data_IF_274861908413
#
_entry.id   IF_274861908413
#
_cell.length_a   1.000
_cell.length_b   1.000
_cell.length_c   1.000
_cell.angle_alpha   90.00
_cell.angle_beta   90.00
_cell.angle_gamma   90.00
#
_symmetry.space_group_name_H-M   'P 1'
#
loop_
_entity.id
_entity.type
_entity.pdbx_description
1 polymer ?
#
# COMPACT_ATOMS: atom_id res chain seq x y z
N UNK A 1 -7.60 -18.49 22.03
CA UNK A 1 -7.97 -17.09 21.45
C UNK A 1 -6.89 -16.70 21.42
N UNK A 2 -6.64 -15.83 19.84
CA UNK A 2 -5.55 -15.29 19.11
C UNK A 2 -6.02 -13.82 19.56
N UNK A 3 -5.25 -13.13 20.23
CA UNK A 3 -5.21 -11.33 20.39
C UNK A 3 -5.77 -10.98 19.33
N UNK A 4 -6.42 -9.64 19.29
CA UNK A 4 -6.51 -8.84 18.07
C UNK A 4 -5.29 -8.13 17.66
N UNK A 5 -5.03 -9.06 16.49
CA UNK A 5 -3.37 -8.34 15.77
C UNK A 5 -3.38 -7.16 15.21
N UNK A 6 -3.05 -5.77 15.58
CA UNK A 6 -3.10 -5.06 15.21
C UNK A 6 -2.88 -4.91 13.18
N UNK A 7 -4.12 -4.08 12.42
CA UNK A 7 -3.78 -4.75 10.94
C UNK A 7 -2.55 -4.11 10.72
N UNK A 8 -1.91 -4.96 9.86
CA UNK A 8 -0.38 -4.91 8.89
C UNK A 8 0.48 -4.76 10.13
N UNK A 9 0.12 -5.87 11.57
CA UNK A 9 1.15 -5.84 11.92
C UNK A 9 2.57 -6.45 11.50
N UNK A 10 2.37 -7.04 10.82
CA UNK A 10 3.95 -8.06 10.26
C UNK A 10 5.04 -7.22 9.50
N UNK A 11 4.48 -5.40 8.99
CA UNK A 11 5.48 -4.68 8.77
C UNK A 11 5.89 -3.64 9.38
N UNK A 12 4.94 -3.45 10.89
CA UNK A 12 4.96 -2.81 11.84
C UNK A 12 6.80 -2.35 12.20
N UNK A 13 6.84 -3.75 12.47
CA UNK A 13 8.47 -3.59 13.22
C UNK A 13 9.09 -2.80 12.23
N UNK A 14 9.28 -2.99 10.79
CA UNK A 14 9.97 -2.22 9.93
C UNK A 14 9.58 -0.86 9.67
N UNK A 15 8.78 -0.35 9.84
CA UNK A 15 7.86 1.02 10.26
C UNK A 15 8.49 1.91 10.96
N UNK A 16 8.59 0.98 12.36
CA UNK A 16 8.76 1.92 13.28
C UNK A 16 10.31 1.90 13.80
N UNK A 17 11.64 1.06 13.03
CA UNK A 17 13.01 0.85 13.36
C UNK A 17 13.74 0.99 12.38
N UNK A 18 13.26 1.33 11.20
CA UNK A 18 13.82 2.16 10.15
C UNK A 18 13.19 3.34 9.97
N UNK A 19 13.62 4.10 10.12
CA UNK A 19 13.24 5.90 10.27
C UNK A 19 14.21 6.50 8.86
N UNK A 20 14.68 5.29 8.32
CA UNK A 20 15.52 6.03 7.03
C UNK A 20 15.52 5.25 5.88
N UNK A 21 14.15 4.38 5.87
CA UNK A 21 13.19 3.95 4.90
C UNK A 21 12.41 4.34 3.54
N UNK A 22 13.43 3.97 2.65
CA UNK A 22 13.41 4.89 1.04
C UNK A 22 12.66 4.04 -0.12
N UNK A 23 12.69 2.63 0.09
CA UNK A 23 12.24 1.77 -0.88
C UNK A 23 11.87 0.18 0.16
N UNK A 24 10.49 0.31 -0.21
CA UNK A 24 10.29 -0.76 0.24
C UNK A 24 9.52 -2.14 -0.66
N UNK A 25 10.13 -3.01 -0.86
CA UNK A 25 9.54 -4.33 -1.94
C UNK A 25 9.00 -5.83 -0.55
N UNK A 26 7.25 -5.57 -1.00
CA UNK A 26 6.83 -6.81 -0.40
C UNK A 26 5.98 -7.50 -2.02
N UNK A 27 6.57 -7.61 -2.71
CA UNK A 27 6.36 -8.39 -4.02
C UNK A 27 6.41 -10.13 -3.85
N UNK A 28 7.33 -10.45 -3.00
CA UNK A 28 7.47 -11.96 -2.60
C UNK A 28 6.66 -12.06 -1.01
N UNK A 29 5.71 -10.97 -0.37
CA UNK A 29 5.63 -11.42 1.52
C UNK A 29 4.15 -10.84 1.05
N UNK A 30 3.67 -11.67 1.54
CA UNK A 30 2.57 -12.17 2.05
C UNK A 30 1.68 -11.04 3.06
N UNK A 31 0.97 -10.12 2.13
CA UNK A 31 0.51 -9.06 3.35
C UNK A 31 -1.50 -9.14 2.69
N UNK A 32 -2.23 -8.49 3.27
CA UNK A 32 -3.45 -8.23 3.03
C UNK A 32 -3.41 -7.18 2.44
N UNK A 33 -4.44 -6.61 1.19
CA UNK A 33 -4.05 -4.99 0.77
C UNK A 33 -4.90 -4.11 1.70
N UNK A 34 -6.04 -4.69 2.62
CA UNK A 34 -6.31 -4.01 3.71
C UNK A 34 -5.42 -3.56 5.13
N UNK A 35 -4.16 -4.32 5.22
CA UNK A 35 -3.33 -4.47 6.03
C UNK A 35 -2.67 -3.14 5.69
N UNK A 36 -2.19 -2.75 4.35
CA UNK A 36 -0.89 -1.91 4.48
C UNK A 36 -1.19 -0.41 4.57
N UNK A 37 -2.26 0.24 3.82
CA UNK A 37 -3.00 1.61 4.27
C UNK A 37 -3.11 1.95 5.56
N UNK A 38 -3.71 1.76 6.54
CA UNK A 38 -3.81 2.02 8.20
C UNK A 38 -2.38 2.02 8.75
N UNK A 39 -1.26 0.44 8.42
CA UNK A 39 -0.20 0.97 8.83
C UNK A 39 0.94 1.78 8.05
N UNK A 40 0.53 1.95 7.28
CA UNK A 40 1.55 3.63 6.33
C UNK A 40 0.97 4.79 7.29
N UNK A 41 -0.31 5.06 7.68
CA UNK A 41 -0.96 6.13 7.85
C UNK A 41 -0.34 6.40 9.70
N UNK A 42 -0.50 4.64 10.41
CA UNK A 42 0.23 5.29 12.06
C UNK A 42 1.65 5.39 11.93
N UNK A 43 2.77 5.37 10.82
CA UNK A 43 3.86 5.78 10.48
C UNK A 43 4.29 6.86 9.64
N UNK A 44 3.60 8.13 10.02
CA UNK A 44 3.58 8.77 9.11
C UNK A 44 4.92 9.61 8.01
N UNK A 45 6.07 9.45 9.08
CA UNK A 45 7.65 10.27 9.00
C UNK A 45 7.97 9.15 8.11
N UNK A 46 7.76 7.89 8.43
CA UNK A 46 8.29 7.00 7.39
C UNK A 46 7.66 6.50 6.58
N UNK A 47 6.62 6.59 6.52
CA UNK A 47 5.45 6.48 5.16
C UNK A 47 5.75 7.79 3.90
N UNK A 48 6.21 8.98 4.84
CA UNK A 48 6.71 10.43 4.13
C UNK A 48 7.88 10.19 3.01
N UNK A 49 8.81 8.82 4.05
CA UNK A 49 10.36 9.25 2.92
C UNK A 49 10.22 8.24 2.33
N UNK A 50 9.34 7.24 1.78
CA UNK A 50 8.82 6.28 1.00
C UNK A 50 9.03 7.00 -0.58
N UNK A 51 9.96 6.67 -1.23
CA UNK A 51 10.15 6.89 -2.87
C UNK A 51 9.75 5.68 -3.54
N UNK A 52 9.48 4.29 -3.46
CA UNK A 52 9.67 3.36 -3.58
C UNK A 52 9.01 2.11 -2.74
N UNK A 53 7.54 2.07 -3.50
CA UNK A 53 6.93 0.80 -3.31
C UNK A 53 6.07 -0.21 -4.29
N UNK A 54 6.82 -1.68 -3.65
CA UNK A 54 6.50 -2.94 -4.50
C UNK A 54 5.65 -3.68 -3.92
N UNK A 55 3.98 -3.58 -4.58
CA UNK A 55 3.22 -4.43 -3.74
C UNK A 55 2.75 -5.50 -4.78
N UNK A 56 3.41 -5.80 -5.94
CA UNK A 56 2.90 -6.50 -6.70
C UNK A 56 2.94 -8.14 -6.49
N UNK A 57 2.11 -8.70 -5.15
CA UNK A 57 2.31 -9.58 -5.14
C UNK A 57 1.20 -10.25 -5.84
N UNK A 58 2.02 -11.86 -6.47
CA UNK A 58 1.04 -12.71 -7.37
C UNK A 58 0.22 -13.77 -6.78
N UNK A 59 0.16 -13.71 -5.54
CA UNK A 59 -0.26 -14.39 -4.54
C UNK A 59 -1.73 -13.80 -4.19
N UNK A 60 -1.85 -12.32 -4.54
CA UNK A 60 -3.28 -11.92 -3.95
C UNK A 60 -4.32 -11.32 -5.29
N UNK A 61 -5.54 -12.99 -4.94
CA UNK A 61 -5.83 -13.07 -5.93
C UNK A 61 -7.44 -11.58 -6.60
N UNK A 62 -7.46 -10.80 -5.42
CA UNK A 62 -8.01 -9.45 -5.94
C UNK A 62 -7.39 -8.29 -5.91
N UNK A 63 -5.76 -8.47 -5.71
CA UNK A 63 -5.17 -6.75 -6.07
C UNK A 63 -5.77 -5.89 -5.38
N UNK A 64 -5.12 -4.79 -5.70
CA UNK A 64 -5.31 -2.97 -4.73
C UNK A 64 -6.63 -3.03 -5.51
N UNK A 65 -7.81 -2.06 -4.41
CA UNK A 65 -8.85 -1.26 -5.62
C UNK A 65 -8.62 -0.19 -4.96
N UNK A 66 -9.19 1.12 -5.87
CA UNK A 66 -8.76 2.58 -6.16
C UNK A 66 -8.80 3.11 -4.70
N UNK A 67 -9.84 3.09 -3.50
CA UNK A 67 -9.69 3.20 -2.18
C UNK A 67 -8.18 3.24 -1.32
N UNK A 68 -7.79 1.72 -1.73
CA UNK A 68 -6.56 1.11 -1.22
C UNK A 68 -5.17 1.98 -1.76
N UNK A 69 -5.57 1.81 -3.15
CA UNK A 69 -3.98 3.18 -3.89
C UNK A 69 -4.21 4.29 -3.36
N UNK A 70 -5.61 5.21 -3.04
CA UNK A 70 -5.18 6.57 -3.04
C UNK A 70 -4.94 6.62 -1.56
N UNK A 71 -5.29 5.93 -0.96
CA UNK A 71 -4.81 5.69 0.98
C UNK A 71 -3.02 5.48 0.95
N UNK A 72 -2.93 4.96 0.11
CA UNK A 72 -1.21 4.61 -0.14
C UNK A 72 -0.71 5.48 -0.41
N UNK A 73 -1.15 6.36 -1.49
CA UNK A 73 -0.08 7.32 -2.00
C UNK A 73 -0.50 8.65 -1.30
N UNK A 74 -1.68 8.68 -0.99
CA UNK A 74 -1.96 9.97 -0.11
C UNK A 74 -1.25 9.58 1.60
N UNK A 75 -1.01 8.98 1.62
CA UNK A 75 0.57 8.13 3.14
C UNK A 75 1.64 8.48 2.70
N UNK A 76 2.03 8.19 1.18
CA UNK A 76 3.43 8.21 0.89
C UNK A 76 3.17 9.69 -0.26
N UNK A 77 3.52 10.56 0.46
CA UNK A 77 3.49 11.82 -0.61
C UNK A 77 4.68 11.72 -1.30
N UNK A 78 5.95 11.66 -0.89
CA UNK A 78 7.11 11.27 -1.87
C UNK A 78 7.65 9.70 -2.94
N UNK A 79 6.19 9.03 -2.82
CA UNK A 79 6.36 7.88 -3.95
C UNK A 79 5.96 7.93 -5.17
N UNK A 80 7.43 7.76 -5.90
CA UNK A 80 7.73 8.33 -7.33
C UNK A 80 7.19 6.54 -8.44
N UNK A 81 7.53 5.67 -7.70
CA UNK A 81 7.73 4.14 -8.16
C UNK A 81 6.97 3.20 -7.38
N UNK A 82 5.21 3.16 -7.87
CA UNK A 82 4.50 2.38 -7.19
C UNK A 82 4.20 1.20 -8.14
N UNK A 83 4.62 -0.19 -7.33
CA UNK A 83 4.34 -1.51 -8.85
C UNK A 83 3.12 -2.07 -7.25
N UNK A 84 1.60 -2.16 -8.17
CA UNK A 84 0.74 -2.80 -7.37
C UNK A 84 -0.03 -3.72 -8.86
N UNK A 85 -0.60 -4.79 -8.24
CA UNK A 85 -2.12 -5.61 -8.39
C UNK A 85 -3.00 -4.79 -8.54
N UNK A 86 -3.60 -4.45 -9.48
CA UNK A 86 -4.80 -3.71 -9.15
C UNK A 86 -5.94 -4.33 -9.97
N UNK A 87 -7.07 -3.89 -9.73
CA UNK A 87 -8.48 -4.43 -10.17
C UNK A 87 -9.02 -3.15 -10.94
N UNK A 88 -8.65 -3.49 -12.33
CA UNK A 88 -9.48 -2.90 -13.46
C UNK A 88 -11.02 -3.65 -14.20
N UNK A 89 -11.34 -4.05 -13.53
CA UNK A 89 -12.48 -4.35 -14.19
C UNK A 89 -13.35 -4.31 -13.06
N UNK A 90 -14.27 -3.13 -14.41
CA UNK A 90 -15.39 -2.66 -13.80
C UNK A 90 -16.47 -3.18 -13.27
N UNK A 91 -16.67 -4.12 -13.09
CA UNK A 91 -17.89 -4.78 -12.44
C UNK A 91 -17.24 -4.94 -11.42
N UNK A 92 -16.40 -4.62 -10.69
CA UNK A 92 -15.91 -4.81 -9.01
C UNK A 92 -16.48 -3.17 -8.99
N UNK A 93 -17.07 -3.33 -7.37
CA UNK A 93 -17.16 -1.83 -6.79
C UNK A 93 -15.38 -1.44 -6.33
N UNK A 94 -15.25 -0.25 -6.42
CA UNK A 94 -14.24 0.43 -6.33
C UNK A 94 -12.19 -0.12 -6.98
N UNK A 95 -13.16 -0.10 -8.44
CA UNK A 95 -12.17 -0.82 -9.34
C UNK A 95 -11.51 0.22 -9.72
N UNK A 96 -9.70 -0.14 -10.84
CA UNK A 96 -8.84 1.01 -10.78
C UNK A 96 -9.46 1.66 -11.97
N UNK A 97 -10.11 3.07 -12.42
CA UNK A 97 -10.38 3.58 -13.52
C UNK A 97 -9.81 4.92 -13.64
N UNK A 98 -9.81 5.46 -14.79
CA UNK A 98 -9.03 6.77 -15.36
C UNK A 98 -9.03 7.97 -14.09
N UNK A 99 -10.19 7.97 -13.58
CA UNK A 99 -9.88 9.36 -12.26
C UNK A 99 -8.91 8.54 -11.41
N UNK A 100 -8.76 7.01 -10.72
CA UNK A 100 -7.79 6.95 -9.69
C UNK A 100 -6.39 6.79 -10.31
N UNK A 101 -6.33 6.48 -11.65
CA UNK A 101 -5.17 6.42 -12.43
C UNK A 101 -4.55 8.22 -12.36
N UNK A 102 -5.41 9.18 -12.79
CA UNK A 102 -5.30 10.63 -13.01
C UNK A 102 -4.21 10.96 -11.56
N UNK A 103 -5.59 10.54 -10.19
CA UNK A 103 -4.71 10.41 -8.88
C UNK A 103 -3.62 10.15 -8.17
N UNK A 104 -3.44 9.07 -8.97
CA UNK A 104 -2.26 8.28 -8.73
C UNK A 104 -1.27 9.06 -9.22
N UNK A 105 -1.22 9.78 -10.38
CA UNK A 105 -0.29 10.42 -11.70
C UNK A 105 0.17 11.57 -10.65
N UNK A 106 -0.45 12.46 -9.89
CA UNK A 106 -0.57 13.39 -9.38
C UNK A 106 -0.10 13.51 -8.01
N UNK A 107 0.77 12.18 -7.72
CA UNK A 107 0.67 11.88 -6.51
C UNK A 107 2.35 12.86 -5.45
#
# INVERSE_FOLDING_TARGET
>A
PRLPVPLGSDILPLLEHCPSLTSLDLSEFYCWTEDLPPALQAHPSVSASLTRLDILTPSLPQGFKSSGLLAITAACPNLTHLLAACIFDHRYMDFVGDETLLALASN
#
